data_IF_991629535449
#
_entry.id   IF_991629535449
#
_cell.length_a   1.000
_cell.length_b   1.000
_cell.length_c   1.000
_cell.angle_alpha   90.00
_cell.angle_beta   90.00
_cell.angle_gamma   90.00
#
_symmetry.space_group_name_H-M   'P 1'
#
loop_
_entity.id
_entity.type
_entity.pdbx_description
1 polymer ?
#
# COMPACT_ATOMS: atom_id res chain seq x y z
N UNK A 1 -18.87 -12.42 -5.98
CA UNK A 1 -18.61 -12.31 -6.85
C UNK A 1 -17.15 -12.57 -6.09
N UNK A 2 -15.96 -11.72 -6.91
CA UNK A 2 -14.29 -12.36 -6.51
C UNK A 2 -13.84 -11.65 -5.65
N UNK A 3 -14.63 -10.55 -5.04
CA UNK A 3 -14.48 -9.87 -3.90
C UNK A 3 -14.87 -10.66 -2.40
N UNK A 4 -15.74 -11.68 -2.63
CA UNK A 4 -16.12 -12.08 -1.52
C UNK A 4 -15.07 -13.34 -1.05
N UNK A 5 -14.65 -13.88 -2.39
CA UNK A 5 -13.90 -15.07 -1.74
C UNK A 5 -12.75 -14.66 -1.20
N UNK A 6 -12.21 -13.66 -1.62
CA UNK A 6 -10.65 -13.03 -1.28
C UNK A 6 -10.80 -12.19 -0.13
N UNK A 7 -12.29 -11.71 0.43
CA UNK A 7 -12.66 -11.12 1.97
C UNK A 7 -12.71 -12.89 2.74
N UNK A 8 -12.95 -13.42 2.14
CA UNK A 8 -13.30 -14.79 3.38
C UNK A 8 -11.65 -15.23 3.59
N UNK A 9 -10.50 -14.95 2.73
CA UNK A 9 -9.37 -15.75 2.88
C UNK A 9 -8.59 -14.82 3.88
N UNK A 10 -9.06 -13.17 3.95
CA UNK A 10 -8.11 -12.45 4.85
C UNK A 10 -8.89 -12.63 6.07
N UNK A 11 -10.31 -13.14 6.32
CA UNK A 11 -11.07 -13.13 6.95
C UNK A 11 -10.25 -14.94 8.27
N UNK A 12 -10.42 -15.08 7.10
CA UNK A 12 -9.84 -16.39 7.78
C UNK A 12 -8.29 -16.54 8.22
N UNK A 13 -7.40 -15.81 7.57
CA UNK A 13 -6.00 -15.77 8.25
C UNK A 13 -6.11 -14.80 9.54
N UNK A 14 -7.14 -13.75 9.87
CA UNK A 14 -7.12 -12.30 10.56
C UNK A 14 -7.80 -13.62 11.83
N UNK A 15 -8.69 -14.87 11.82
CA UNK A 15 -9.17 -16.17 12.57
C UNK A 15 -7.83 -16.70 13.39
N UNK A 16 -7.51 -17.10 12.23
CA UNK A 16 -6.44 -18.42 12.32
C UNK A 16 -4.85 -17.36 13.44
N UNK A 17 -5.33 -16.01 13.47
CA UNK A 17 -3.85 -15.38 14.13
C UNK A 17 -4.11 -14.32 15.10
N UNK A 18 -5.61 -14.76 15.46
CA UNK A 18 -6.54 -14.01 16.88
C UNK A 18 -5.73 -14.73 18.64
N UNK A 19 -5.34 -13.74 18.74
CA UNK A 19 -4.81 -14.32 20.35
C UNK A 19 -3.73 -14.02 19.91
N UNK A 20 -3.17 -13.59 18.79
CA UNK A 20 -1.15 -14.09 18.73
C UNK A 20 -0.90 -12.89 18.14
N UNK A 21 0.60 -12.26 17.68
CA UNK A 21 1.13 -11.65 17.04
C UNK A 21 0.73 -12.03 15.76
N UNK A 22 -0.60 -10.88 15.22
CA UNK A 22 -0.28 -10.91 13.33
C UNK A 22 0.42 -9.89 12.91
N UNK A 23 0.81 -10.09 11.79
CA UNK A 23 1.87 -9.50 10.68
C UNK A 23 1.04 -8.45 10.12
N UNK A 24 1.38 -7.39 10.34
CA UNK A 24 0.26 -6.49 8.93
C UNK A 24 0.37 -6.43 7.88
N UNK A 25 1.98 -6.42 7.74
CA UNK A 25 2.38 -6.58 6.15
C UNK A 25 2.07 -7.77 5.36
N UNK A 26 1.73 -9.13 6.13
CA UNK A 26 0.66 -9.98 5.68
C UNK A 26 -0.58 -9.94 5.42
N UNK A 27 -1.11 -8.98 6.33
CA UNK A 27 -2.36 -8.83 5.60
C UNK A 27 -2.20 -7.46 4.16
N UNK A 28 -1.60 -6.79 4.77
CA UNK A 28 -1.63 -5.52 3.69
C UNK A 28 -1.06 -6.24 2.20
N UNK A 29 -0.26 -7.50 2.40
CA UNK A 29 -0.12 -8.26 1.05
C UNK A 29 -1.24 -8.97 0.15
N UNK A 30 -1.95 -9.68 1.18
CA UNK A 30 -3.23 -10.06 0.92
C UNK A 30 -4.03 -9.46 0.08
N UNK A 31 -4.16 -8.20 0.68
CA UNK A 31 -5.03 -7.03 -0.12
C UNK A 31 -4.40 -6.70 -1.35
N UNK A 32 -3.11 -6.52 -1.14
CA UNK A 32 -2.41 -6.39 -2.56
C UNK A 32 -2.48 -7.13 -3.70
N UNK A 33 -2.35 -8.37 -3.51
CA UNK A 33 -2.32 -9.53 -4.35
C UNK A 33 -3.81 -8.90 -4.83
N UNK A 34 -5.27 -9.30 -3.90
CA UNK A 34 -6.71 -9.01 -4.56
C UNK A 34 -6.61 -7.68 -5.49
N UNK A 35 -6.13 -6.65 -4.96
CA UNK A 35 -6.85 -5.28 -5.64
C UNK A 35 -6.07 -5.55 -6.68
N UNK A 36 -4.72 -6.13 -6.87
CA UNK A 36 -3.82 -6.41 -7.95
C UNK A 36 -5.28 -7.29 -9.49
N UNK A 37 -5.41 -8.34 -8.58
CA UNK A 37 -6.07 -9.11 -10.00
C UNK A 37 -7.46 -8.69 -10.19
N UNK A 38 -8.25 -7.43 -9.29
CA UNK A 38 -9.45 -7.29 -9.57
C UNK A 38 -8.85 -5.13 -11.05
N UNK A 39 -8.21 -4.83 -10.22
CA UNK A 39 -7.37 -3.62 -11.09
C UNK A 39 -6.91 -3.72 -12.32
N UNK A 40 -6.31 -5.45 -12.52
CA UNK A 40 -6.12 -5.50 -13.63
C UNK A 40 -6.99 -5.90 -14.88
N UNK A 41 -7.96 -6.12 -14.53
CA UNK A 41 -9.35 -5.87 -15.16
C UNK A 41 -10.14 -5.18 -15.28
N UNK A 42 -9.98 -4.39 -14.29
CA UNK A 42 -10.88 -3.00 -14.52
C UNK A 42 -10.57 -1.65 -14.13
N UNK A 43 -10.40 -0.80 -15.27
CA UNK A 43 -10.00 0.68 -15.81
C UNK A 43 -10.33 1.70 -14.82
N UNK A 44 -10.48 1.26 -13.44
CA UNK A 44 -10.72 2.43 -12.25
C UNK A 44 -9.82 3.17 -12.31
N UNK A 45 -9.89 4.07 -11.37
CA UNK A 45 -9.30 5.37 -11.62
C UNK A 45 -8.47 5.13 -9.73
N UNK A 46 -9.08 4.19 -9.39
CA UNK A 46 -8.11 3.61 -8.22
C UNK A 46 -7.26 2.78 -8.14
N UNK A 47 -6.25 2.46 -7.59
CA UNK A 47 -5.02 1.55 -7.59
C UNK A 47 -4.45 1.20 -6.80
N UNK A 48 -3.98 -0.05 -6.83
CA UNK A 48 -3.26 -0.54 -5.54
C UNK A 48 -2.17 0.44 -4.42
N UNK A 49 -2.08 1.66 -5.37
CA UNK A 49 -1.02 3.04 -4.91
C UNK A 49 -2.05 3.86 -3.84
N UNK A 50 -3.55 4.19 -4.26
CA UNK A 50 -4.22 4.67 -3.64
C UNK A 50 -4.26 3.90 -2.22
N UNK A 51 -4.95 2.37 -2.22
CA UNK A 51 -5.07 1.61 -1.04
C UNK A 51 -4.28 1.66 -0.18
N UNK A 52 -2.55 1.56 -0.56
CA UNK A 52 -1.45 1.43 0.52
C UNK A 52 -1.75 2.66 0.90
N UNK A 53 -1.99 3.96 0.20
CA UNK A 53 -1.68 5.14 1.15
C UNK A 53 -2.66 5.11 1.93
N UNK A 54 -3.65 4.79 1.88
CA UNK A 54 -4.81 4.88 2.78
C UNK A 54 -4.46 3.95 3.92
N UNK A 55 -4.01 2.32 3.75
CA UNK A 55 -3.67 1.61 5.25
C UNK A 55 -2.37 2.42 5.94
N UNK A 56 -1.77 3.48 5.00
CA UNK A 56 -0.74 4.20 5.98
C UNK A 56 -1.52 5.19 6.44
N UNK A 57 -2.37 5.71 6.43
CA UNK A 57 -3.31 7.08 6.42
C UNK A 57 -1.75 8.39 6.00
N UNK A 58 -1.99 8.09 4.45
CA UNK A 58 -1.10 8.95 3.93
C UNK A 58 -1.96 9.81 2.57
N UNK A 59 -1.72 11.13 2.33
CA UNK A 59 -2.49 12.12 1.34
C UNK A 59 -2.46 10.74 0.19
N UNK A 60 -3.11 10.71 -0.64
CA UNK A 60 -3.67 10.10 -2.05
C UNK A 60 -2.40 10.45 -3.02
N UNK A 61 -1.72 12.07 -2.98
CA UNK A 61 -0.80 12.49 -3.67
C UNK A 61 0.20 11.89 -3.72
N UNK A 62 0.48 11.11 -2.36
CA UNK A 62 1.87 9.80 -2.66
C UNK A 62 1.38 9.35 -3.53
N UNK A 63 0.45 8.59 -3.53
CA UNK A 63 0.39 7.29 -4.41
C UNK A 63 -0.17 7.81 -6.21
N UNK A 64 -0.33 9.13 -5.99
CA UNK A 64 -0.74 9.41 -7.81
C UNK A 64 0.58 9.83 -7.98
N UNK A 65 1.70 10.51 -7.35
CA UNK A 65 2.71 10.36 -7.56
C UNK A 65 3.87 9.48 -8.04
N UNK A 66 3.69 8.18 -7.14
CA UNK A 66 4.33 7.06 -7.31
C UNK A 66 4.16 6.31 -8.57
N UNK A 67 2.81 6.36 -8.70
CA UNK A 67 2.13 5.64 -9.59
C UNK A 67 2.33 6.43 -11.04
N UNK A 68 2.75 7.92 -11.31
CA UNK A 68 3.16 8.21 -12.43
C UNK A 68 4.43 7.94 -12.70
N UNK A 69 5.30 8.10 -11.37
CA UNK A 69 6.93 7.83 -11.41
C UNK A 69 7.16 6.80 -12.40
N UNK A 70 5.96 5.46 -11.92
CA UNK A 70 6.06 4.04 -12.53
C UNK A 70 7.29 3.50 -11.26
N UNK A 71 7.25 3.94 -9.72
CA UNK A 71 8.24 3.21 -9.22
C UNK A 71 7.13 1.99 -8.56
N UNK A 72 7.91 0.83 -8.06
CA UNK A 72 7.42 -0.12 -8.18
C UNK A 72 6.47 -0.36 -6.99
N UNK A 73 5.41 -1.41 -6.88
CA UNK A 73 4.70 -1.09 -5.73
C UNK A 73 5.07 -1.61 -3.99
N UNK A 74 6.48 -2.38 -4.30
CA UNK A 74 7.66 -2.94 -3.20
C UNK A 74 8.03 -1.17 -2.60
N UNK A 75 8.42 -0.70 -3.63
CA UNK A 75 9.38 0.90 -3.39
C UNK A 75 8.28 1.77 -2.22
N UNK A 76 6.84 1.51 -3.31
CA UNK A 76 6.19 2.31 -2.74
C UNK A 76 5.65 2.19 -1.09
N UNK A 77 5.90 0.81 -0.86
CA UNK A 77 5.18 0.12 0.41
C UNK A 77 6.68 0.36 1.38
N UNK A 78 7.75 0.43 0.89
CA UNK A 78 8.90 0.40 2.28
C UNK A 78 8.52 2.40 2.62
N UNK A 79 8.28 2.84 1.22
CA UNK A 79 8.86 4.28 1.29
C UNK A 79 7.43 4.93 3.00
N UNK A 80 6.43 4.22 2.35
CA UNK A 80 5.17 5.07 3.57
C UNK A 80 5.79 3.93 4.61
N UNK A 81 6.38 3.09 4.74
CA UNK A 81 6.38 1.87 6.06
C UNK A 81 7.41 2.84 7.05
N UNK A 82 8.17 3.81 6.19
CA UNK A 82 9.22 4.34 6.90
C UNK A 82 9.13 6.20 7.07
N UNK A 83 7.74 6.29 6.74
CA UNK A 83 7.31 7.68 6.93
C UNK A 83 6.60 8.04 8.31
N UNK A 84 7.41 8.83 9.22
CA UNK A 84 6.78 9.64 10.71
C UNK A 84 5.35 10.31 10.84
N UNK A 85 4.43 10.17 12.02
CA UNK A 85 3.19 10.97 11.33
C UNK A 85 3.73 12.27 11.01
N UNK A 86 4.58 13.16 11.07
CA UNK A 86 4.62 14.03 10.72
C UNK A 86 4.94 14.43 9.45
N UNK A 87 5.53 13.26 8.79
CA UNK A 87 6.01 13.49 7.48
C UNK A 87 4.62 13.33 6.84
N UNK A 88 3.75 12.52 7.16
CA UNK A 88 2.10 12.06 6.32
C UNK A 88 1.70 13.23 6.33
N UNK A 89 1.47 14.43 6.47
CA UNK A 89 0.97 15.43 6.33
C UNK A 89 0.78 16.08 5.48
N UNK A 90 1.66 16.64 4.66
CA UNK A 90 1.59 16.89 3.40
C UNK A 90 2.53 16.28 2.37
N UNK A 91 2.39 16.40 0.80
CA UNK A 91 3.01 16.10 -0.15
C UNK A 91 4.09 16.40 -0.61
N UNK A 92 4.91 16.10 -0.88
CA UNK A 92 6.20 17.27 -1.37
C UNK A 92 7.14 16.35 -1.89
N UNK A 93 7.30 16.56 -3.23
CA UNK A 93 8.18 15.45 -4.77
C UNK A 93 9.79 15.21 -3.86
N UNK A 94 9.78 16.57 -3.74
CA UNK A 94 11.39 16.73 -3.19
C UNK A 94 11.90 16.33 -1.97
N UNK A 95 10.68 15.36 -0.92
CA UNK A 95 11.19 14.53 0.40
C UNK A 95 10.95 13.69 0.06
N UNK A 96 9.95 12.79 -1.15
CA UNK A 96 10.00 11.76 -1.64
C UNK A 96 11.48 11.02 -2.25
N UNK A 97 11.82 12.20 -2.88
CA UNK A 97 13.16 11.43 -4.20
C UNK A 97 14.49 11.46 -2.77
N UNK A 98 14.20 12.39 -1.83
CA UNK A 98 15.15 12.49 -0.29
C UNK A 98 15.15 11.35 0.10
N UNK A 99 13.85 10.96 0.61
CA UNK A 99 13.73 9.59 1.61
C UNK A 99 14.23 8.54 0.21
N UNK A 100 13.79 8.54 -0.58
CA UNK A 100 13.67 7.20 -1.35
C UNK A 100 15.33 6.73 -1.61
N UNK A 101 16.24 8.23 -1.52
CA UNK A 101 17.73 7.97 -1.84
C UNK A 101 18.32 7.57 -0.56
N UNK A 102 17.84 8.16 0.41
CA UNK A 102 18.20 7.25 2.18
C UNK A 102 18.04 6.26 2.49
N UNK A 103 17.02 5.09 2.03
CA UNK A 103 16.26 3.98 1.83
C UNK A 103 17.47 2.94 0.73
N UNK A 104 17.66 4.01 -0.28
CA UNK A 104 18.47 3.37 -0.89
C UNK A 104 17.37 2.44 -2.03
N UNK A 105 16.40 3.43 -2.28
CA UNK A 105 15.61 2.94 -3.43
C UNK A 105 15.65 3.55 -4.62
N UNK A 106 16.42 4.91 -4.65
CA UNK A 106 16.25 5.47 -6.19
C UNK A 106 17.59 4.52 -6.81
#
# INVERSE_FOLDING_TARGET
GVGNLQTEVIMDYLNETQGKHYDKFKIIELFYRYLRDIYAETPWGYSIYHFLSAQYSCPQDFATYFKEKNYGEHTFQRFLSSLRPEEKIVFRAGFVETRLKELGLS
#
